data_IF_109621207995
#
_entry.id   IF_109621207995
#
_cell.length_a   1.000
_cell.length_b   1.000
_cell.length_c   1.000
_cell.angle_alpha   90.00
_cell.angle_beta   90.00
_cell.angle_gamma   90.00
#
_symmetry.space_group_name_H-M   'P 1'
#
loop_
_entity.id
_entity.type
_entity.pdbx_description
1 polymer ?
#
# COMPACT_ATOMS: atom_id res chain seq x y z
N UNK A 1 6.43 -6.77 -4.09
CA UNK A 1 5.14 -7.20 -4.25
C UNK A 1 5.08 -8.38 -5.45
N UNK A 2 4.38 -9.23 -4.88
CA UNK A 2 3.86 -10.37 -5.80
C UNK A 2 2.06 -10.47 -6.32
N UNK A 3 2.51 -10.39 -7.80
CA UNK A 3 0.94 -9.69 -8.63
C UNK A 3 0.79 -11.64 -9.31
N UNK A 4 -0.55 -11.95 -9.52
CA UNK A 4 -0.31 -13.55 -10.24
C UNK A 4 -2.04 -13.13 -11.19
N UNK A 5 -1.60 -14.06 -12.34
CA UNK A 5 -3.09 -14.31 -13.08
C UNK A 5 -3.30 -12.36 -13.47
N UNK A 6 -4.55 -12.23 -13.42
CA UNK A 6 -4.93 -10.93 -14.37
C UNK A 6 -4.92 -9.78 -13.69
N UNK A 7 -4.37 -10.22 -12.51
CA UNK A 7 -4.26 -8.86 -11.64
C UNK A 7 -2.30 -8.49 -12.11
N UNK A 8 -1.98 -9.23 -12.91
CA UNK A 8 -0.26 -9.18 -13.04
C UNK A 8 -0.33 -7.76 -14.28
N UNK A 9 -1.41 -8.19 -15.30
CA UNK A 9 -1.65 -7.61 -16.27
C UNK A 9 -2.38 -5.89 -16.06
N UNK A 10 -3.36 -6.22 -15.33
CA UNK A 10 -4.24 -4.92 -14.84
C UNK A 10 -3.20 -3.80 -14.37
N UNK A 11 -2.05 -3.85 -13.24
CA UNK A 11 -0.94 -3.60 -13.22
C UNK A 11 -0.36 -2.76 -14.07
N UNK A 12 0.30 -3.70 -15.20
CA UNK A 12 0.93 -3.70 -16.04
C UNK A 12 0.44 -2.65 -17.05
N UNK A 13 -0.63 -2.64 -17.21
CA UNK A 13 -1.81 -1.34 -18.27
C UNK A 13 -2.01 -0.26 -16.88
N UNK A 14 -2.32 -0.15 -15.81
CA UNK A 14 -2.23 1.07 -15.04
C UNK A 14 -0.60 1.48 -15.46
N UNK A 15 0.46 1.18 -14.85
CA UNK A 15 1.88 1.87 -14.83
C UNK A 15 2.36 2.41 -16.80
N UNK A 16 1.91 1.35 -17.47
CA UNK A 16 1.52 2.10 -18.78
C UNK A 16 1.10 3.25 -19.10
N UNK A 17 -0.29 3.24 -18.89
CA UNK A 17 -1.31 4.50 -18.61
C UNK A 17 -1.09 5.46 -17.84
N UNK A 18 -0.43 5.28 -16.58
CA UNK A 18 0.14 6.21 -15.42
C UNK A 18 1.46 6.76 -16.55
N UNK A 19 2.29 6.60 -16.91
CA UNK A 19 3.38 6.84 -17.39
C UNK A 19 3.13 8.02 -18.47
N UNK A 20 1.91 8.24 -19.09
CA UNK A 20 1.35 9.84 -19.97
C UNK A 20 1.32 10.25 -19.15
N UNK A 21 0.31 9.86 -17.95
CA UNK A 21 0.18 11.06 -16.95
C UNK A 21 0.79 11.60 -15.99
N UNK A 22 2.34 10.86 -16.09
CA UNK A 22 3.44 11.50 -15.15
C UNK A 22 2.56 12.16 -13.49
N UNK A 23 1.89 10.95 -13.11
CA UNK A 23 1.24 11.08 -11.83
C UNK A 23 1.74 10.01 -10.32
N UNK A 24 1.48 9.91 -9.54
CA UNK A 24 2.21 8.93 -8.23
C UNK A 24 0.88 8.39 -8.55
N UNK A 25 1.23 6.75 -8.63
CA UNK A 25 1.04 5.60 -9.02
C UNK A 25 0.00 4.78 -7.24
N UNK A 26 -1.36 5.16 -7.13
CA UNK A 26 -2.06 4.45 -5.82
C UNK A 26 -2.20 3.21 -6.08
N UNK A 27 -1.91 1.81 -5.59
CA UNK A 27 -2.79 0.77 -5.49
C UNK A 27 -3.19 0.49 -4.24
N UNK A 28 -3.99 -0.18 -4.25
CA UNK A 28 -4.73 -0.64 -3.16
C UNK A 28 -4.99 -2.09 -3.29
N UNK A 29 -4.91 -3.27 -2.61
CA UNK A 29 -5.14 -4.62 -2.81
C UNK A 29 -6.05 -4.98 -1.47
N UNK A 30 -6.92 -6.09 -1.96
CA UNK A 30 -7.73 -5.90 -0.83
C UNK A 30 -7.52 -7.44 -0.02
N UNK A 31 -7.49 -8.32 0.91
CA UNK A 31 -7.31 -9.93 0.78
C UNK A 31 -5.78 -10.12 0.57
N UNK A 32 -4.78 -8.98 0.73
CA UNK A 32 -3.25 -9.61 0.49
C UNK A 32 -3.14 -10.27 1.50
N UNK A 33 -2.05 -11.46 0.84
CA UNK A 33 -1.08 -12.20 1.97
C UNK A 33 0.22 -11.51 2.07
N UNK A 34 0.93 -11.29 3.29
CA UNK A 34 2.03 -10.88 3.50
C UNK A 34 2.90 -12.19 3.80
N UNK A 35 3.90 -12.05 3.09
CA UNK A 35 4.91 -13.24 3.20
C UNK A 35 5.83 -12.72 3.82
N UNK A 36 6.40 -13.07 4.68
CA UNK A 36 7.58 -12.99 5.83
C UNK A 36 9.03 -13.03 4.66
N UNK A 37 10.09 -12.34 5.24
CA UNK A 37 11.12 -12.27 5.19
C UNK A 37 11.64 -13.20 4.54
N UNK A 38 12.81 -13.75 4.02
CA UNK A 38 13.31 -15.13 3.85
C UNK A 38 14.88 -15.02 3.01
N UNK A 39 15.45 -15.21 3.87
CA UNK A 39 16.72 -15.05 3.17
C UNK A 39 16.74 -14.30 2.28
N UNK A 40 17.55 -14.24 1.46
CA UNK A 40 17.83 -13.29 -0.13
C UNK A 40 16.44 -12.57 0.02
N UNK A 41 15.35 -12.89 0.24
CA UNK A 41 13.95 -12.14 -0.48
C UNK A 41 13.41 -11.46 0.73
N UNK A 42 13.19 -10.09 0.85
CA UNK A 42 12.34 -8.74 1.44
C UNK A 42 11.18 -9.65 1.84
N UNK A 43 10.59 -9.13 3.10
CA UNK A 43 9.05 -9.27 3.28
C UNK A 43 7.96 -8.73 1.79
N UNK A 44 7.09 -9.25 1.58
CA UNK A 44 6.55 -9.11 0.41
C UNK A 44 5.35 -9.17 0.56
N UNK A 45 4.00 -8.22 -0.45
CA UNK A 45 2.45 -8.23 -0.21
C UNK A 45 2.17 -8.99 -1.40
N UNK A 46 1.33 -10.38 -1.63
CA UNK A 46 0.95 -11.02 -2.80
C UNK A 46 -0.95 -11.47 -2.42
N UNK A 47 -1.44 -10.58 -3.90
CA UNK A 47 -2.59 -11.52 -3.73
C UNK A 47 -3.31 -13.07 -3.82
N UNK A 48 -3.85 -13.02 -3.41
CA UNK A 48 -4.71 -14.21 -3.10
C UNK A 48 -6.00 -14.40 -4.26
N UNK A 49 -5.20 -16.06 -5.27
CA UNK A 49 -6.55 -16.64 -6.48
C UNK A 49 -7.36 -15.99 -6.37
N UNK A 50 -8.62 -16.68 -5.12
CA UNK A 50 -9.97 -15.58 -5.11
C UNK A 50 -10.14 -14.78 -3.95
N UNK A 51 -10.81 -13.38 -4.35
CA UNK A 51 -11.20 -13.10 -3.15
C UNK A 51 -10.90 -11.63 -3.34
N UNK A 52 -9.25 -11.59 -3.80
CA UNK A 52 -8.36 -10.13 -3.86
C UNK A 52 -8.93 -9.15 -4.54
N UNK A 53 -9.14 -8.13 -4.82
CA UNK A 53 -9.60 -7.14 -5.50
C UNK A 53 -8.48 -5.79 -5.58
N UNK A 54 -7.96 -5.53 -7.27
CA UNK A 54 -6.49 -4.48 -6.66
C UNK A 54 -7.61 -3.06 -7.70
N UNK A 55 -7.47 -2.09 -6.85
CA UNK A 55 -7.75 -0.73 -7.18
C UNK A 55 -6.40 -0.18 -7.67
N UNK A 56 -6.72 0.81 -8.65
CA UNK A 56 -5.52 1.63 -9.34
C UNK A 56 -6.04 2.73 -9.78
N UNK A 57 -5.46 4.17 -9.43
CA UNK A 57 -5.46 5.25 -8.97
C UNK A 57 -7.16 5.80 -8.87
N UNK A 58 -8.10 4.93 -7.94
CA UNK A 58 -9.45 4.92 -7.77
C UNK A 58 -9.86 5.99 -7.10
N UNK A 59 -10.15 7.49 -7.66
CA UNK A 59 -10.59 8.67 -7.57
C UNK A 59 -11.70 8.46 -7.28
N UNK A 60 -12.78 7.54 -7.48
CA UNK A 60 -14.05 7.37 -6.47
C UNK A 60 -13.77 7.15 -5.29
N UNK A 61 -12.66 6.42 -4.61
CA UNK A 61 -12.36 6.60 -3.42
C UNK A 61 -11.52 7.78 -2.79
N UNK A 62 -12.23 8.19 -2.30
CA UNK A 62 -11.84 9.44 -1.27
C UNK A 62 -10.67 9.58 -0.21
N UNK A 63 -10.28 8.71 0.06
CA UNK A 63 -9.68 7.88 0.79
C UNK A 63 -8.17 8.14 0.06
N UNK A 64 -8.47 7.50 -1.02
CA UNK A 64 -7.12 7.00 -2.03
C UNK A 64 -6.58 8.14 -2.87
N UNK A 65 -7.63 9.29 -2.91
CA UNK A 65 -6.90 10.48 -3.98
C UNK A 65 -6.70 11.49 -3.03
N UNK A 66 -7.42 11.46 -1.17
CA UNK A 66 -6.61 12.51 -0.28
C UNK A 66 -5.06 11.52 -0.16
N UNK A 67 -4.87 10.38 -0.03
CA UNK A 67 -3.68 9.71 -0.18
C UNK A 67 -2.79 10.26 -0.67
N UNK A 68 -3.02 9.83 -2.45
CA UNK A 68 -2.75 10.40 -3.35
C UNK A 68 -1.89 11.81 -3.11
N UNK A 69 -2.79 13.13 -2.58
CA UNK A 69 -2.56 14.43 -3.06
C UNK A 69 -1.55 14.91 -1.57
N UNK A 70 -1.21 13.73 -1.09
CA UNK A 70 -0.33 14.05 0.32
C UNK A 70 0.87 13.10 0.01
N UNK A 71 0.98 12.34 -0.94
CA UNK A 71 2.56 12.14 -1.38
C UNK A 71 2.93 13.09 -1.85
N UNK A 72 4.09 13.43 -1.17
CA UNK A 72 5.23 14.58 -1.98
C UNK A 72 5.96 13.65 -2.76
N UNK A 73 6.24 12.93 -3.36
CA UNK A 73 7.06 11.76 -4.28
C UNK A 73 6.63 12.39 -5.79
N UNK A 74 7.73 12.77 -6.31
CA UNK A 74 8.24 13.22 -7.73
C UNK A 74 7.45 11.74 -8.61
N UNK A 75 7.06 12.01 -9.73
CA UNK A 75 6.78 10.90 -10.37
C UNK A 75 7.70 9.91 -10.31
N UNK A 76 7.26 8.39 -10.42
CA UNK A 76 8.69 7.53 -10.39
C UNK A 76 7.98 7.08 -11.97
N UNK A 77 9.19 7.65 -12.67
CA UNK A 77 10.30 6.86 -13.58
C UNK A 77 11.24 5.67 -13.22
N UNK A 78 10.56 4.27 -13.82
CA UNK A 78 11.66 3.51 -13.34
C UNK A 78 13.10 3.46 -13.70
N UNK A 79 13.90 3.84 -12.48
CA UNK A 79 15.29 3.91 -12.04
C UNK A 79 15.91 5.03 -11.83
N UNK A 80 16.01 5.03 -10.50
CA UNK A 80 17.29 5.61 -9.66
C UNK A 80 16.34 6.06 -8.22
N UNK A 81 17.04 5.35 -7.14
CA UNK A 81 17.02 5.78 -6.12
C UNK A 81 17.94 7.62 -5.70
N UNK A 82 17.21 8.57 -6.12
CA UNK A 82 17.86 9.62 -4.84
C UNK A 82 17.15 9.45 -3.53
N UNK A 83 18.08 9.10 -2.53
CA UNK A 83 18.00 9.33 -0.78
C UNK A 83 17.14 10.74 -0.45
N UNK A 84 16.20 11.06 -0.04
CA UNK A 84 15.55 11.72 0.48
C UNK A 84 14.57 11.96 1.19
N UNK A 85 14.56 12.56 2.25
CA UNK A 85 13.91 12.97 3.33
C UNK A 85 12.04 12.04 3.24
N UNK A 86 12.12 11.75 4.79
CA UNK A 86 10.35 10.72 5.12
C UNK A 86 9.85 12.21 5.73
N UNK A 87 8.20 12.10 6.33
CA UNK A 87 7.24 12.73 6.66
C UNK A 87 6.10 11.44 7.03
N UNK A 88 6.60 11.45 8.32
CA UNK A 88 5.70 10.84 9.03
C UNK A 88 4.76 11.76 9.74
N UNK A 89 3.18 11.44 9.14
CA UNK A 89 2.46 12.05 10.05
C UNK A 89 0.86 11.56 10.64
N UNK A 90 0.80 11.47 12.19
CA UNK A 90 -0.38 11.05 12.67
C UNK A 90 -1.09 11.96 12.90
N UNK A 91 -2.76 12.17 12.45
CA UNK A 91 -3.51 12.45 13.67
C UNK A 91 -4.76 11.79 13.32
N UNK A 92 -5.53 11.99 14.81
CA UNK A 92 -6.83 11.21 15.23
C UNK A 92 -8.00 12.47 15.29
N UNK A 93 -9.12 11.76 14.71
CA UNK A 93 -10.55 12.78 15.49
C UNK A 93 -11.77 11.81 15.15
N UNK A 94 -12.08 11.66 16.29
CA UNK A 94 -13.44 10.09 16.81
C UNK A 94 -15.00 10.95 15.80
N UNK A 95 -15.72 10.33 15.06
CA UNK A 95 -16.94 10.32 15.22
C UNK A 95 -17.94 8.78 15.17
N UNK A 96 -18.71 8.59 15.57
CA UNK A 96 -19.44 7.22 15.09
C UNK A 96 -18.65 6.40 13.92
N UNK A 97 -18.43 5.50 13.81
CA UNK A 97 -17.85 4.63 12.86
C UNK A 97 -18.52 3.63 12.42
N UNK A 98 -18.74 3.19 10.99
CA UNK A 98 -19.10 2.10 10.82
C UNK A 98 -17.98 0.94 10.78
N UNK A 99 -18.41 -0.34 10.35
CA UNK A 99 -17.19 -1.27 10.75
C UNK A 99 -16.00 -1.12 9.83
N UNK A 100 -16.65 -0.74 8.33
CA UNK A 100 -15.25 -0.24 7.24
C UNK A 100 -14.81 0.91 7.70
N UNK A 101 -15.02 1.96 8.57
CA UNK A 101 -14.50 3.42 9.00
C UNK A 101 -13.28 3.09 9.78
N UNK A 102 -14.27 2.00 10.97
CA UNK A 102 -13.52 1.50 11.70
C UNK A 102 -12.05 0.53 11.61
N UNK A 103 -12.16 -0.22 11.17
CA UNK A 103 -11.37 -0.75 9.99
C UNK A 103 -10.16 0.57 9.64
N UNK A 104 -10.25 1.17 8.67
CA UNK A 104 -9.64 2.33 8.09
C UNK A 104 -9.10 3.16 9.21
N UNK A 105 -9.73 3.42 10.37
CA UNK A 105 -8.91 3.91 11.67
C UNK A 105 -8.12 3.25 12.14
N UNK A 106 -7.92 2.04 12.21
CA UNK A 106 -6.76 1.67 12.92
C UNK A 106 -6.09 0.69 11.92
N UNK A 107 -6.25 1.05 9.93
CA UNK A 107 -5.10 1.08 9.70
C UNK A 107 -3.63 1.73 9.75
N UNK A 108 -2.73 0.85 9.68
CA UNK A 108 -1.12 2.00 9.85
C UNK A 108 -1.09 1.94 8.44
N UNK A 109 -0.49 2.98 8.10
CA UNK A 109 0.02 3.40 6.92
C UNK A 109 1.50 3.23 7.09
N UNK A 110 2.07 2.65 6.30
CA UNK A 110 3.49 2.42 5.97
C UNK A 110 4.30 2.74 4.98
N UNK A 111 5.40 3.40 4.77
CA UNK A 111 6.40 3.05 3.40
C UNK A 111 6.79 2.21 3.59
N UNK A 112 7.73 1.69 2.10
CA UNK A 112 8.02 0.31 1.87
C UNK A 112 9.66 -0.07 2.82
N UNK A 113 9.90 1.62 3.03
CA UNK A 113 11.18 1.18 3.81
C UNK A 113 11.01 0.92 4.73
N UNK A 114 9.87 1.38 5.50
CA UNK A 114 9.20 1.33 6.60
C UNK A 114 8.66 -0.19 7.80
N UNK A 115 8.36 -0.88 6.32
CA UNK A 115 7.67 -1.78 6.29
C UNK A 115 9.02 -2.80 6.72
N UNK A 116 9.86 -2.77 5.88
CA UNK A 116 11.23 -3.53 6.10
C UNK A 116 11.53 -3.96 7.71
N UNK A 117 11.00 -2.68 8.80
CA UNK A 117 11.56 -2.56 10.42
C UNK A 117 10.25 -3.09 10.85
N UNK A 118 9.11 -3.81 10.50
CA UNK A 118 8.33 -3.94 11.31
C UNK A 118 8.47 -5.30 11.94
N UNK A 119 8.78 -5.80 12.91
CA UNK A 119 8.32 -6.98 13.80
C UNK A 119 7.24 -7.14 14.30
N UNK A 120 7.08 -8.86 14.26
CA UNK A 120 5.57 -9.24 15.01
C UNK A 120 5.55 -9.12 16.23
N UNK A 121 4.76 -8.16 16.66
CA UNK A 121 4.60 -8.44 18.21
C UNK A 121 3.57 -9.53 18.64
N UNK A 122 4.37 -10.04 19.12
CA UNK A 122 3.75 -11.66 19.82
C UNK A 122 3.44 -11.06 21.23
N UNK A 123 2.25 -11.27 20.80
CA UNK A 123 1.32 -10.70 22.41
C UNK A 123 0.87 -12.16 23.13
N UNK A 124 2.07 -12.38 23.92
CA UNK A 124 2.19 -13.42 24.80
C UNK A 124 1.13 -12.99 26.33
N UNK A 125 0.28 -13.25 25.46
CA UNK A 125 -1.24 -13.49 26.78
C UNK A 125 -0.65 -14.37 27.66
N UNK A 126 -0.05 -13.78 29.23
CA UNK A 126 0.17 -14.55 29.82
C UNK A 126 -0.71 -13.71 31.40
N UNK A 127 -1.78 -14.57 30.99
CA UNK A 127 -2.30 -15.38 32.72
C UNK A 127 -3.90 -16.29 32.31
#
# INVERSE_FOLDING_TARGET
>A
MTLWEDYALQLDDAIEKNHFVRESLVLMLTLAKIKDAKDKYPLSVQNIKNGSKLYVNSDDIAEIRKFRDSLCVPFYVGGLTEEGSGSQSQYTSNSQRGDRDKFLHNAQMASLGDISRLREVRTTNFK
#
